data_IF_799866044819
#
_entry.id   IF_799866044819
#
_cell.length_a   1.000
_cell.length_b   1.000
_cell.length_c   1.000
_cell.angle_alpha   90.00
_cell.angle_beta   90.00
_cell.angle_gamma   90.00
#
_symmetry.space_group_name_H-M   'P 1'
#
loop_
_entity.id
_entity.type
_entity.pdbx_description
1 polymer ?
#
# COMPACT_ATOMS: atom_id res chain seq x y z
N UNK A 1 21.99 -8.89 5.56
CA UNK A 1 20.82 -8.07 5.48
C UNK A 1 19.56 -8.17 5.66
N UNK A 2 19.20 -8.18 6.92
CA UNK A 2 17.77 -8.15 7.57
C UNK A 2 16.52 -7.41 6.28
N UNK A 3 16.08 -8.57 5.42
CA UNK A 3 14.61 -7.75 4.37
C UNK A 3 13.61 -7.86 6.06
N UNK A 4 13.34 -6.22 6.47
CA UNK A 4 11.99 -6.48 7.35
C UNK A 4 10.98 -6.70 6.59
N UNK A 5 9.93 -7.52 6.62
CA UNK A 5 9.05 -7.74 5.75
C UNK A 5 8.01 -6.54 6.18
N UNK A 6 7.44 -5.83 5.15
CA UNK A 6 6.95 -4.17 5.04
C UNK A 6 5.53 -4.81 5.12
N UNK A 7 4.87 -4.21 6.67
CA UNK A 7 3.48 -4.34 6.49
C UNK A 7 2.74 -3.74 5.37
N UNK A 8 1.87 -4.46 4.92
CA UNK A 8 0.65 -4.18 3.86
C UNK A 8 -0.68 -4.47 4.27
N UNK A 9 -1.60 -3.16 4.13
CA UNK A 9 -2.79 -3.05 4.49
C UNK A 9 -3.63 -2.64 3.16
N UNK A 10 -5.15 -3.78 3.51
CA UNK A 10 -5.71 -3.10 1.99
C UNK A 10 -7.06 -2.72 2.90
N UNK A 11 -7.47 -1.64 1.89
CA UNK A 11 -8.59 -0.85 2.24
C UNK A 11 -10.09 -1.97 1.65
N UNK A 12 -11.28 -1.02 1.99
CA UNK A 12 -12.39 -1.83 1.53
C UNK A 12 -12.36 -1.28 0.11
N UNK A 13 -12.19 -0.62 -0.50
CA UNK A 13 -12.01 -0.81 -2.16
C UNK A 13 -10.95 -1.48 -2.57
N UNK A 14 -10.00 -2.36 -1.71
CA UNK A 14 -8.94 -3.32 -2.19
C UNK A 14 -7.97 -2.63 -2.60
N UNK A 15 -7.85 -1.82 -2.09
CA UNK A 15 -6.17 -0.88 -2.36
C UNK A 15 -5.22 -0.95 -1.33
N UNK A 16 -4.13 -1.37 -2.22
CA UNK A 16 -2.76 -2.38 -1.65
C UNK A 16 -1.78 -1.20 -1.65
N UNK A 17 -1.98 -0.83 0.17
CA UNK A 17 -0.96 0.30 0.57
C UNK A 17 -0.15 -0.67 1.20
N UNK A 18 1.46 -0.25 1.30
CA UNK A 18 2.44 -0.51 2.38
C UNK A 18 2.69 0.50 3.02
N UNK A 19 3.34 -0.02 4.23
CA UNK A 19 3.87 0.97 5.42
C UNK A 19 5.24 1.50 5.09
N UNK A 20 5.22 2.43 5.53
CA UNK A 20 6.98 2.92 5.20
C UNK A 20 7.18 3.23 6.05
N UNK A 21 6.75 4.02 7.72
CA UNK A 21 6.91 4.49 8.89
C UNK A 21 5.78 4.97 9.21
N UNK A 22 6.41 4.08 10.88
CA UNK A 22 5.16 4.58 12.33
C UNK A 22 6.32 5.43 12.82
N UNK A 23 5.56 6.63 12.45
CA UNK A 23 6.09 7.66 13.46
C UNK A 23 5.62 8.00 14.90
N UNK A 24 5.80 7.59 15.69
CA UNK A 24 5.76 7.68 17.31
C UNK A 24 5.15 8.60 17.50
N UNK A 25 5.80 10.23 16.88
CA UNK A 25 5.05 11.20 17.45
C UNK A 25 3.66 11.45 17.15
N UNK A 26 3.43 11.46 15.88
CA UNK A 26 2.55 11.89 15.20
C UNK A 26 1.34 10.51 14.38
N UNK A 27 0.25 10.94 15.59
CA UNK A 27 -0.77 9.58 15.11
C UNK A 27 -0.72 9.65 13.64
N UNK A 28 0.05 9.57 12.90
CA UNK A 28 0.05 9.32 11.53
C UNK A 28 0.91 7.95 10.76
N UNK A 29 0.09 7.00 10.50
CA UNK A 29 1.24 6.20 9.83
C UNK A 29 1.00 6.38 8.52
N UNK A 30 2.65 6.28 8.25
CA UNK A 30 3.00 6.87 6.83
C UNK A 30 2.84 5.91 6.11
N UNK A 31 2.12 5.70 4.70
CA UNK A 31 1.78 4.64 3.86
C UNK A 31 2.48 4.66 2.15
N UNK A 32 2.49 3.41 1.51
CA UNK A 32 2.46 4.38 0.34
C UNK A 32 1.63 3.67 -0.87
N UNK A 33 0.83 3.62 -1.58
CA UNK A 33 -0.01 2.85 -2.40
C UNK A 33 0.89 2.28 -3.07
N UNK A 34 0.68 0.80 -3.50
CA UNK A 34 1.50 -0.18 -4.36
C UNK A 34 0.51 -0.95 -5.56
N UNK A 35 -0.44 -1.07 -5.39
CA UNK A 35 -1.68 -1.26 -6.40
C UNK A 35 -2.75 -0.77 -6.08
N UNK A 36 -3.66 -0.69 -7.04
CA UNK A 36 -4.79 -0.08 -7.30
C UNK A 36 -5.59 -1.34 -8.38
N UNK A 37 -7.11 -1.98 -8.10
CA UNK A 37 -7.57 -2.86 -8.30
C UNK A 37 -7.59 -1.85 -9.60
N UNK A 38 -7.60 -2.99 -10.78
CA UNK A 38 -7.89 -2.45 -12.37
C UNK A 38 -7.95 -3.80 -12.93
N UNK A 39 -8.34 -4.13 -13.67
CA UNK A 39 -9.85 -5.21 -14.56
C UNK A 39 -8.58 -5.52 -15.96
N UNK A 40 -7.67 -4.31 -16.30
CA UNK A 40 -6.25 -4.80 -16.83
C UNK A 40 -4.91 -4.78 -16.64
N UNK A 41 -5.10 -4.58 -15.31
CA UNK A 41 -4.38 -4.84 -14.26
C UNK A 41 -2.98 -5.57 -14.48
N UNK A 42 -1.70 -5.68 -14.62
CA UNK A 42 -1.27 -6.77 -15.25
C UNK A 42 -0.63 -8.25 -13.89
N UNK A 43 -0.69 -7.65 -12.74
CA UNK A 43 -1.03 -8.43 -11.49
C UNK A 43 -1.90 -9.21 -11.77
N UNK A 44 -2.22 -10.59 -11.07
CA UNK A 44 -3.50 -11.25 -10.96
C UNK A 44 -2.85 -11.91 -9.36
N UNK A 45 -4.18 -11.77 -8.36
CA UNK A 45 -4.56 -11.65 -7.51
C UNK A 45 -5.39 -12.58 -7.14
N UNK A 46 -5.83 -13.14 -5.49
CA UNK A 46 -7.11 -14.23 -5.77
C UNK A 46 -8.27 -12.77 -5.66
N UNK A 47 -7.94 -11.86 -5.12
CA UNK A 47 -9.34 -10.92 -5.42
C UNK A 47 -9.42 -9.94 -6.36
N UNK A 48 -8.69 -10.37 -8.09
CA UNK A 48 -8.53 -9.94 -8.83
C UNK A 48 -7.27 -9.01 -9.66
N UNK A 49 -7.38 -8.65 -10.59
CA UNK A 49 -6.34 -7.92 -11.08
C UNK A 49 -5.84 -6.25 -10.57
N UNK A 50 -5.06 -6.45 -10.53
CA UNK A 50 -3.90 -5.22 -9.95
C UNK A 50 -3.16 -4.00 -10.70
N UNK A 51 -2.99 -2.91 -10.87
CA UNK A 51 -2.45 -2.36 -11.41
C UNK A 51 -1.45 -1.97 -10.50
N UNK A 52 0.16 -2.23 -10.93
CA UNK A 52 1.43 -1.31 -10.00
C UNK A 52 1.52 0.41 -10.07
N UNK A 53 1.76 0.82 -8.90
CA UNK A 53 1.58 2.14 -9.14
C UNK A 53 2.79 2.46 -8.98
N UNK A 54 3.33 3.44 -9.66
CA UNK A 54 5.13 3.66 -9.15
C UNK A 54 4.95 5.55 -8.61
N UNK A 55 4.24 5.42 -7.46
CA UNK A 55 4.01 6.92 -6.98
C UNK A 55 5.08 6.43 -5.40
N UNK A 56 5.62 7.97 -5.77
CA UNK A 56 6.87 8.22 -4.98
C UNK A 56 6.73 8.40 -3.73
N UNK A 57 5.21 8.77 -3.56
CA UNK A 57 4.52 10.63 -2.45
C UNK A 57 3.08 9.94 -2.24
N UNK A 58 2.51 8.95 -1.67
CA UNK A 58 1.32 8.94 -1.40
C UNK A 58 0.67 8.60 0.07
N UNK A 59 1.26 10.24 0.58
CA UNK A 59 1.08 9.93 1.95
C UNK A 59 -0.31 9.99 2.26
N UNK A 60 -0.92 8.57 2.99
CA UNK A 60 -2.47 8.11 3.57
C UNK A 60 -1.97 8.53 5.22
N UNK A 61 -2.42 9.32 5.75
CA UNK A 61 -2.49 9.23 6.92
C UNK A 61 -4.21 8.81 7.72
N UNK A 62 -3.36 7.81 8.47
CA UNK A 62 -4.15 6.65 8.96
C UNK A 62 -4.28 7.57 10.31
N UNK A 63 -5.66 8.12 10.67
CA UNK A 63 -6.11 8.67 11.43
C UNK A 63 -7.49 8.12 12.20
#
# INVERSE_FOLDING_TARGET
MIVRIRDFFITKQNWIFSVVSYDLGEEEVKCLLRYIPDDRGERVAERGRYRKIRLLRSICILG
#
